data_IF_787030372764
#
_entry.id   IF_787030372764
#
_cell.length_a   1.000
_cell.length_b   1.000
_cell.length_c   1.000
_cell.angle_alpha   90.00
_cell.angle_beta   90.00
_cell.angle_gamma   90.00
#
_symmetry.space_group_name_H-M   'P 1'
#
loop_
_entity.id
_entity.type
_entity.pdbx_description
1 polymer ?
#
# COMPACT_ATOMS: atom_id res chain seq x y z
N UNK A 1 -17.28 60.64 18.06
CA UNK A 1 -17.75 59.62 17.51
C UNK A 1 -16.45 58.25 17.40
N UNK A 2 -17.27 57.15 17.90
CA UNK A 2 -16.35 56.27 18.00
C UNK A 2 -16.06 55.17 16.70
N UNK A 3 -14.89 55.16 16.36
CA UNK A 3 -14.58 54.31 15.29
C UNK A 3 -14.05 52.86 15.22
N UNK A 4 -15.39 52.14 14.81
CA UNK A 4 -15.61 50.88 15.33
C UNK A 4 -15.25 50.19 13.86
N UNK A 5 -13.55 49.41 14.17
CA UNK A 5 -13.49 47.44 13.96
C UNK A 5 -13.60 47.17 12.60
N UNK A 6 -12.60 48.28 11.76
CA UNK A 6 -12.51 48.02 10.31
C UNK A 6 -11.89 46.43 10.12
N UNK A 7 -10.72 45.87 11.08
CA UNK A 7 -10.12 44.76 11.21
C UNK A 7 -10.73 43.77 11.63
N UNK A 8 -11.90 43.61 12.14
CA UNK A 8 -12.51 42.46 12.59
C UNK A 8 -13.32 41.07 12.00
N UNK A 9 -13.55 42.09 10.99
CA UNK A 9 -14.46 41.44 9.70
C UNK A 9 -14.04 40.88 9.05
N UNK A 10 -12.89 41.11 8.78
CA UNK A 10 -12.24 40.20 7.84
C UNK A 10 -12.14 38.64 8.38
N UNK A 11 -12.33 38.04 9.53
CA UNK A 11 -11.85 37.04 9.65
C UNK A 11 -12.59 35.84 9.75
N UNK A 12 -13.49 36.00 9.35
CA UNK A 12 -15.26 35.03 9.85
C UNK A 12 -16.08 34.38 8.09
N UNK A 13 -14.60 34.38 7.36
CA UNK A 13 -14.99 33.70 6.16
C UNK A 13 -14.03 33.20 5.54
N UNK A 14 -13.23 31.99 6.19
CA UNK A 14 -12.65 31.07 5.84
C UNK A 14 -13.99 30.06 5.57
N UNK A 15 -14.23 29.84 4.70
CA UNK A 15 -15.95 29.06 4.35
C UNK A 15 -15.27 27.57 4.30
N UNK A 16 -16.27 26.73 4.53
CA UNK A 16 -15.62 25.18 5.20
C UNK A 16 -14.86 24.50 3.47
N UNK A 17 -14.86 25.30 2.18
CA UNK A 17 -14.05 25.02 1.57
C UNK A 17 -12.36 24.71 1.68
N UNK A 18 -12.51 26.92 2.31
CA UNK A 18 -10.91 26.69 2.86
C UNK A 18 -10.17 26.05 4.03
N UNK A 19 -10.77 25.76 4.97
CA UNK A 19 -10.92 24.42 6.07
C UNK A 19 -10.24 23.64 5.48
N UNK A 20 -11.22 22.83 4.76
CA UNK A 20 -11.22 21.38 3.73
C UNK A 20 -9.56 21.47 3.16
N UNK A 21 -9.24 22.84 2.33
CA UNK A 21 -7.97 22.88 1.54
C UNK A 21 -7.05 22.82 2.55
N UNK A 22 -7.19 23.70 3.85
CA UNK A 22 -6.23 23.88 4.68
C UNK A 22 -5.67 22.45 5.60
N UNK A 23 -6.81 21.03 5.44
CA UNK A 23 -6.99 20.10 6.28
C UNK A 23 -5.70 18.91 5.47
N UNK A 24 -6.60 19.20 4.24
CA UNK A 24 -5.91 17.85 2.64
C UNK A 24 -4.53 18.30 2.45
N UNK A 25 -3.99 19.92 2.68
CA UNK A 25 -2.96 20.16 2.56
C UNK A 25 -2.04 20.36 3.88
N UNK A 26 -2.69 19.62 4.92
CA UNK A 26 -1.23 19.11 6.16
C UNK A 26 -0.76 18.06 5.81
N UNK A 27 0.40 18.02 6.19
CA UNK A 27 1.43 16.84 6.13
C UNK A 27 1.56 15.91 5.39
N UNK A 28 0.43 14.97 5.27
CA UNK A 28 0.83 14.06 3.87
C UNK A 28 -0.66 13.41 3.58
N UNK A 29 -1.96 14.37 3.75
CA UNK A 29 -3.45 13.58 4.30
C UNK A 29 -3.57 12.81 2.72
N UNK A 30 -3.29 13.79 1.50
CA UNK A 30 -3.57 13.13 0.01
C UNK A 30 -2.81 12.21 -0.62
N UNK A 31 -1.61 11.70 0.28
CA UNK A 31 -1.10 11.03 -0.36
C UNK A 31 -1.55 9.50 0.46
N UNK A 32 -1.74 10.11 1.16
CA UNK A 32 -2.37 8.68 1.81
C UNK A 32 -3.79 8.31 1.63
N UNK A 33 -4.80 9.47 1.62
CA UNK A 33 -5.71 8.80 0.92
C UNK A 33 -5.91 8.24 -0.87
N UNK A 34 -5.12 8.95 -1.65
CA UNK A 34 -4.55 7.93 -2.84
C UNK A 34 -4.26 6.86 -2.57
N UNK A 35 -3.06 6.68 -1.69
CA UNK A 35 -2.43 5.49 -1.58
C UNK A 35 -3.17 4.18 -0.98
N UNK A 36 -4.77 4.69 -0.28
CA UNK A 36 -5.52 3.90 -0.16
C UNK A 36 -6.93 3.66 -0.62
N UNK A 37 -7.27 4.33 -2.03
CA UNK A 37 -7.99 4.42 -2.61
C UNK A 37 -7.01 3.50 -3.83
N UNK A 38 -5.90 3.47 -4.51
CA UNK A 38 -5.26 2.75 -5.16
C UNK A 38 -5.14 1.45 -4.60
N UNK A 39 -5.13 1.37 -3.45
CA UNK A 39 -5.30 0.19 -2.45
C UNK A 39 -6.35 -0.71 -2.87
N UNK A 40 -7.09 -0.24 -2.82
CA UNK A 40 -8.52 -0.77 -2.55
C UNK A 40 -9.00 -1.43 -4.07
N UNK A 41 -8.72 -0.64 -4.89
CA UNK A 41 -8.29 -1.01 -6.36
C UNK A 41 -7.68 -1.67 -6.91
N UNK A 42 -6.25 -1.69 -6.58
CA UNK A 42 -5.84 -3.18 -6.84
C UNK A 42 -5.89 -4.31 -6.64
N UNK A 43 -7.07 -4.94 -5.01
CA UNK A 43 -7.46 -5.85 -4.59
C UNK A 43 -8.14 -6.19 -5.82
N UNK A 44 -8.93 -5.14 -6.62
CA UNK A 44 -10.38 -5.90 -7.77
C UNK A 44 -9.17 -6.78 -8.87
N UNK A 45 -8.09 -5.97 -9.63
CA UNK A 45 -7.31 -6.65 -10.31
C UNK A 45 -6.45 -7.44 -9.61
N UNK A 46 -5.95 -7.62 -8.78
CA UNK A 46 -5.23 -8.98 -8.02
C UNK A 46 -6.71 -10.62 -7.94
N UNK A 47 -7.73 -10.24 -7.78
CA UNK A 47 -9.18 -10.71 -7.33
C UNK A 47 -9.67 -11.42 -8.68
N UNK A 48 -9.29 -10.27 -10.30
CA UNK A 48 -9.22 -11.39 -11.42
C UNK A 48 -7.95 -11.51 -12.14
N UNK A 49 -7.04 -12.31 -11.25
CA UNK A 49 -6.33 -12.38 -11.61
C UNK A 49 -6.20 -13.93 -11.00
N UNK A 50 -6.12 -13.43 -9.24
CA UNK A 50 -5.59 -14.96 -8.81
C UNK A 50 -7.33 -15.57 -8.57
N UNK A 51 -8.38 -15.00 -8.46
CA UNK A 51 -9.58 -15.42 -8.07
C UNK A 51 -10.03 -14.74 -7.08
N UNK A 52 -11.69 -14.63 -6.29
CA UNK A 52 -11.68 -14.32 -5.09
C UNK A 52 -12.50 -15.41 -3.94
N UNK A 53 -11.99 -16.58 -4.59
CA UNK A 53 -12.22 -18.07 -4.18
C UNK A 53 -13.84 -18.26 -3.72
N UNK A 54 -14.82 -17.21 -4.25
CA UNK A 54 -15.96 -17.68 -4.26
C UNK A 54 -16.39 -18.15 -5.83
N UNK A 55 -16.92 -16.61 -6.55
CA UNK A 55 -17.53 -16.94 -7.73
C UNK A 55 -16.78 -16.45 -8.57
N UNK A 56 -15.33 -16.05 -8.70
CA UNK A 56 -14.40 -15.86 -9.78
C UNK A 56 -12.94 -16.40 -9.44
N UNK A 57 -13.01 -17.57 -10.19
CA UNK A 57 -12.05 -18.56 -10.30
C UNK A 57 -10.99 -17.70 -10.63
N UNK A 58 -10.65 -16.56 -11.35
CA UNK A 58 -9.51 -15.60 -11.91
C UNK A 58 -8.82 -16.40 -12.99
N UNK A 59 -8.07 -15.55 -13.99
CA UNK A 59 -7.24 -16.25 -14.95
C UNK A 59 -6.08 -17.17 -14.30
N UNK A 60 -5.48 -17.34 -13.49
CA UNK A 60 -4.62 -18.52 -12.76
C UNK A 60 -5.46 -19.46 -12.45
N UNK A 61 -6.86 -19.47 -11.50
CA UNK A 61 -7.51 -20.95 -10.94
C UNK A 61 -8.13 -21.07 -12.30
N UNK A 62 -8.38 -20.35 -12.94
CA UNK A 62 -9.05 -20.73 -14.61
C UNK A 62 -8.35 -21.47 -15.60
N UNK A 63 -7.15 -21.10 -15.43
CA UNK A 63 -6.15 -21.68 -15.69
C UNK A 63 -5.87 -23.74 -15.63
N UNK A 64 -5.68 -23.72 -14.12
CA UNK A 64 -5.39 -24.64 -13.13
C UNK A 64 -6.85 -25.61 -13.30
N UNK A 65 -7.93 -25.04 -13.24
CA UNK A 65 -8.56 -25.77 -13.17
C UNK A 65 -9.24 -26.31 -14.71
N UNK A 66 -8.69 -25.42 -16.25
CA UNK A 66 -8.26 -26.50 -16.85
C UNK A 66 -7.05 -27.25 -17.37
N UNK A 67 -6.53 -27.39 -16.60
CA UNK A 67 -5.35 -28.59 -16.28
C UNK A 67 -6.02 -30.16 -16.07
N UNK A 68 -6.73 -29.51 -14.64
CA UNK A 68 -7.18 -30.41 -13.61
C UNK A 68 -8.21 -30.76 -13.75
N UNK A 69 -9.08 -30.66 -14.48
CA UNK A 69 -9.84 -31.45 -14.91
C UNK A 69 -11.69 -30.30 -14.57
N UNK A 70 -11.76 -29.12 -14.70
CA UNK A 70 -12.81 -28.33 -15.09
C UNK A 70 -13.31 -27.41 -13.91
N UNK A 71 -13.09 -27.75 -12.82
CA UNK A 71 -13.61 -27.08 -11.67
C UNK A 71 -12.69 -26.07 -10.66
N UNK A 72 -12.71 -24.95 -10.52
CA UNK A 72 -11.48 -24.65 -9.36
C UNK A 72 -11.85 -25.92 -7.81
N UNK A 73 -10.70 -26.22 -7.06
CA UNK A 73 -10.29 -27.01 -6.32
C UNK A 73 -11.67 -25.76 -4.93
N UNK A 74 -12.97 -26.26 -4.75
CA UNK A 74 -14.14 -25.32 -4.01
C UNK A 74 -14.45 -26.78 -2.96
N UNK A 75 -14.20 -26.86 -2.25
CA UNK A 75 -14.51 -28.16 -1.22
C UNK A 75 -15.41 -27.70 -0.68
N UNK A 76 -16.27 -26.29 -0.31
CA UNK A 76 -17.30 -25.67 0.21
C UNK A 76 -18.61 -26.55 1.11
N UNK A 77 -18.66 -27.70 0.00
CA UNK A 77 -19.71 -28.91 0.11
C UNK A 77 -19.16 -29.77 0.90
N UNK A 78 -17.80 -30.02 2.02
CA UNK A 78 -17.31 -31.26 2.52
C UNK A 78 -17.44 -30.48 3.62
N UNK A 79 -18.90 -30.72 4.36
CA UNK A 79 -19.50 -30.52 5.87
C UNK A 79 -18.87 -32.08 6.47
N UNK A 80 -18.22 -32.02 7.42
CA UNK A 80 -18.57 -32.81 8.46
C UNK A 80 -19.30 -32.29 9.98
N UNK A 81 -20.26 -33.29 9.52
CA UNK A 81 -21.05 -32.70 11.38
C UNK A 81 -20.31 -33.88 12.47
N UNK A 82 -20.29 -33.28 13.37
CA UNK A 82 -19.65 -33.17 14.67
C UNK A 82 -20.83 -32.97 15.69
N UNK A 83 -21.78 -34.00 16.66
CA UNK A 83 -22.02 -33.74 17.26
C UNK A 83 -23.15 -32.29 17.33
N UNK A 84 -23.74 -32.44 15.73
CA UNK A 84 -24.83 -31.65 15.42
C UNK A 84 -24.36 -30.55 15.17
N UNK A 85 -23.28 -30.07 14.81
CA UNK A 85 -22.58 -28.90 13.99
C UNK A 85 -21.80 -28.87 13.33
N UNK A 86 -22.17 -28.24 12.17
CA UNK A 86 -21.88 -28.16 10.91
C UNK A 86 -20.42 -27.79 10.57
N UNK A 87 -19.04 -28.56 11.10
CA UNK A 87 -17.99 -27.38 10.63
C UNK A 87 -17.96 -27.20 9.34
N UNK A 88 -17.83 -26.02 8.83
CA UNK A 88 -17.44 -26.48 7.31
C UNK A 88 -15.75 -26.22 6.97
N UNK A 89 -15.49 -27.21 7.15
CA UNK A 89 -13.78 -28.02 7.21
C UNK A 89 -13.42 -27.54 5.65
N UNK A 90 -14.37 -27.53 4.56
CA UNK A 90 -14.00 -27.45 3.13
C UNK A 90 -14.01 -25.84 3.16
N UNK A 91 -14.45 -24.89 3.60
CA UNK A 91 -14.31 -23.58 3.50
C UNK A 91 -13.13 -23.10 3.87
N UNK A 92 -12.79 -23.82 4.94
CA UNK A 92 -11.69 -23.18 5.62
C UNK A 92 -10.38 -23.55 4.83
N UNK A 93 -10.38 -24.56 4.26
CA UNK A 93 -9.36 -25.27 3.07
C UNK A 93 -9.44 -24.43 1.47
N UNK A 94 -10.90 -24.13 1.40
CA UNK A 94 -10.80 -23.13 0.11
C UNK A 94 -10.41 -22.32 0.25
N UNK A 95 -10.73 -21.10 1.51
CA UNK A 95 -9.89 -19.94 1.78
C UNK A 95 -8.51 -19.90 1.39
N UNK A 96 -7.78 -21.26 2.66
CA UNK A 96 -6.06 -20.85 2.36
C UNK A 96 -5.50 -21.44 1.32
N UNK A 97 -6.59 -22.23 0.44
CA UNK A 97 -5.87 -22.51 -1.29
C UNK A 97 -6.20 -20.87 -1.52
N UNK A 98 -6.99 -20.39 -2.05
CA UNK A 98 -7.69 -19.35 -2.45
C UNK A 98 -6.24 -18.12 -1.81
N UNK A 99 -5.76 -18.25 -0.59
CA UNK A 99 -5.01 -17.19 -0.08
C UNK A 99 -3.68 -17.72 -0.54
N UNK A 100 -3.03 -18.42 -0.36
CA UNK A 100 -1.88 -19.16 -1.06
C UNK A 100 -1.65 -18.25 -2.74
N UNK A 101 -3.00 -18.60 -3.81
CA UNK A 101 -2.89 -18.47 -5.19
C UNK A 101 -2.67 -16.92 -4.83
N UNK A 102 -3.56 -15.85 -4.23
CA UNK A 102 -3.44 -14.62 -3.88
C UNK A 102 -1.68 -14.58 -4.03
N UNK A 103 -1.72 -14.59 -2.82
CA UNK A 103 -0.25 -14.78 -2.13
C UNK A 103 1.12 -14.84 -3.05
N UNK A 104 0.87 -15.83 -4.07
CA UNK A 104 1.76 -15.89 -5.18
C UNK A 104 1.61 -15.18 -6.50
N UNK A 105 0.22 -14.34 -6.22
CA UNK A 105 0.32 -13.86 -7.47
C UNK A 105 0.84 -12.29 -7.30
N UNK A 106 0.58 -12.42 -6.11
CA UNK A 106 1.56 -10.91 -5.65
C UNK A 106 2.64 -10.53 -5.43
N UNK A 107 3.27 -12.27 -4.77
CA UNK A 107 4.69 -12.14 -5.30
C UNK A 107 5.05 -12.29 -6.83
N UNK A 108 4.33 -12.36 -7.87
CA UNK A 108 5.05 -12.25 -8.92
C UNK A 108 4.93 -10.91 -9.58
N UNK A 109 3.67 -10.66 -9.36
CA UNK A 109 3.83 -8.85 -9.31
C UNK A 109 5.09 -8.06 -8.95
N UNK A 110 5.66 -8.16 -7.28
CA UNK A 110 6.28 -7.60 -6.83
C UNK A 110 7.68 -8.02 -7.58
N UNK A 111 8.05 -9.60 -7.36
CA UNK A 111 9.21 -9.70 -8.63
C UNK A 111 9.37 -9.44 -10.15
N UNK A 112 8.23 -9.03 -10.84
CA UNK A 112 8.20 -8.65 -11.90
C UNK A 112 8.69 -7.06 -11.76
N UNK A 113 8.11 -6.66 -10.77
CA UNK A 113 8.24 -5.17 -10.70
C UNK A 113 9.70 -4.68 -10.29
N UNK A 114 10.44 -5.56 -9.29
CA UNK A 114 11.37 -5.40 -8.73
C UNK A 114 12.68 -5.99 -10.20
N UNK A 115 12.15 -6.84 -10.74
CA UNK A 115 12.93 -6.88 -12.11
C UNK A 115 13.06 -6.20 -12.91
N UNK A 116 12.19 -5.12 -13.10
CA UNK A 116 12.33 -3.86 -14.19
C UNK A 116 12.74 -2.62 -13.56
N UNK A 117 12.77 -2.66 -11.76
CA UNK A 117 13.25 -1.58 -11.23
C UNK A 117 14.75 -1.76 -11.39
N UNK A 118 15.60 -1.25 -12.27
CA UNK A 118 16.95 -0.93 -12.18
C UNK A 118 17.57 -0.41 -10.86
N UNK A 119 18.38 -1.59 -10.21
CA UNK A 119 18.29 -0.65 -8.60
C UNK A 119 19.64 0.25 -8.33
N UNK A 120 18.85 1.02 -8.98
CA UNK A 120 19.58 2.45 -8.19
C UNK A 120 18.20 3.04 -7.45
N UNK A 121 18.08 2.35 -6.15
CA UNK A 121 17.73 2.77 -4.99
C UNK A 121 17.72 4.21 -4.52
N UNK A 122 17.16 5.12 -5.10
CA UNK A 122 17.28 6.68 -4.54
C UNK A 122 17.91 6.84 -3.18
N UNK A 123 19.13 7.37 -3.18
CA UNK A 123 20.05 7.09 -1.52
C UNK A 123 18.10 7.82 -0.77
N UNK A 124 18.18 7.13 0.31
CA UNK A 124 16.98 7.33 1.36
C UNK A 124 17.72 8.88 1.95
N UNK A 125 16.73 9.57 2.75
CA UNK A 125 17.08 11.20 3.32
C UNK A 125 18.68 10.94 4.33
N UNK A 126 18.13 9.70 4.73
CA UNK A 126 19.26 9.25 5.69
C UNK A 126 20.32 8.93 5.72
N UNK A 127 20.88 8.70 4.00
CA UNK A 127 21.81 8.08 3.50
C UNK A 127 22.68 9.15 3.32
N UNK A 128 21.77 10.60 2.88
CA UNK A 128 22.16 11.33 1.92
C UNK A 128 22.54 12.49 3.24
N UNK A 129 21.83 12.53 4.24
CA UNK A 129 22.39 12.97 5.49
C UNK A 129 23.63 12.51 5.98
N UNK A 130 23.89 11.79 5.69
CA UNK A 130 25.21 10.90 6.58
C UNK A 130 26.07 11.20 5.46
N UNK A 131 25.79 11.09 4.60
CA UNK A 131 27.27 11.32 3.33
C UNK A 131 27.79 12.81 3.18
N UNK A 132 26.68 13.92 3.57
CA UNK A 132 26.69 14.92 4.07
C UNK A 132 27.61 15.68 4.93
N UNK A 133 27.13 14.98 6.18
CA UNK A 133 27.43 15.37 7.57
C UNK A 133 29.19 14.40 7.49
N UNK A 134 29.61 13.57 7.04
CA UNK A 134 31.10 13.07 6.77
C UNK A 134 31.62 14.02 5.79
N UNK A 135 31.12 14.71 4.67
CA UNK A 135 32.27 16.22 3.93
C UNK A 135 32.20 16.81 4.42
N UNK A 136 30.94 17.28 5.38
CA UNK A 136 31.33 18.24 6.26
C UNK A 136 32.74 18.46 7.71
N UNK A 137 32.30 16.95 8.06
CA UNK A 137 34.01 16.12 8.72
C UNK A 137 34.94 16.73 8.38
N UNK A 138 35.00 16.20 7.19
CA UNK A 138 36.32 15.82 5.87
C UNK A 138 36.92 17.65 5.72
N UNK A 139 35.82 18.36 5.91
CA UNK A 139 35.98 19.47 5.49
C UNK A 139 36.52 20.44 6.31
N UNK A 140 36.27 20.30 7.49
CA UNK A 140 36.27 20.78 9.00
C UNK A 140 37.79 19.94 9.44
N UNK A 141 38.41 19.34 9.19
CA UNK A 141 39.54 18.65 9.71
C UNK A 141 40.32 18.99 8.48
N UNK A 142 40.39 19.35 7.21
CA UNK A 142 41.23 19.95 6.61
C UNK A 142 40.89 21.68 6.61
N UNK A 143 40.48 22.61 7.35
CA UNK A 143 40.61 23.81 7.67
C UNK A 143 40.97 23.93 8.94
N UNK A 144 40.97 22.68 9.65
CA UNK A 144 41.82 22.82 11.13
C UNK A 144 43.49 22.65 11.01
N UNK A 145 43.62 21.60 10.05
CA UNK A 145 44.95 21.50 9.60
C UNK A 145 45.62 22.95 9.01
N UNK A 146 44.76 23.74 8.43
CA UNK A 146 45.44 24.60 8.10
C UNK A 146 46.20 25.65 8.93
N UNK A 147 45.00 26.08 10.21
CA UNK A 147 45.40 27.03 10.91
C UNK A 147 46.23 26.65 12.26
N UNK A 148 46.91 25.50 11.66
CA UNK A 148 47.79 24.67 13.07
C UNK A 148 49.55 24.81 12.62
N UNK A 149 49.30 25.40 11.26
CA UNK A 149 50.85 25.53 10.71
C UNK A 149 51.26 27.00 10.90
#
# INVERSE_FOLDING_TARGET
MPDLGVGEVAKKARGFVAEFREFINRGNVVDIGVAFVIGASFKTVIDAFAGDGKDNPGLLGGLIGAIFGGSTPNFNDKKMSLNGSELPIGALVTASLNFLIVAFALFLIVRTYNRFRDVKSEPTTNELLAEIRDELRRSQAAKQGDDAN
#
